data_IF_425137351539
#
_entry.id   IF_425137351539
#
_cell.length_a   1.000
_cell.length_b   1.000
_cell.length_c   1.000
_cell.angle_alpha   90.00
_cell.angle_beta   90.00
_cell.angle_gamma   90.00
#
_symmetry.space_group_name_H-M   'P 1'
#
loop_
_entity.id
_entity.type
_entity.pdbx_description
1 polymer ?
#
# COMPACT_ATOMS: atom_id res chain seq x y z
N UNK A 1 -4.41 -3.64 -0.35
CA UNK A 1 -4.34 -2.98 -0.94
C UNK A 1 -5.56 -2.11 -0.39
N UNK A 2 -5.23 -0.47 0.31
CA UNK A 2 -6.63 0.33 0.26
C UNK A 2 -7.31 1.37 -0.49
N UNK A 3 -8.19 1.50 -0.64
CA UNK A 3 -8.81 2.27 -1.83
C UNK A 3 -10.03 2.77 -0.82
N UNK A 4 -10.11 4.46 -1.23
CA UNK A 4 -11.31 5.16 -0.86
C UNK A 4 -11.71 5.30 -1.51
N UNK A 5 -13.10 5.70 -2.31
CA UNK A 5 -14.01 6.62 -2.98
C UNK A 5 -14.49 7.71 -2.44
N UNK A 6 -14.71 8.77 -3.32
CA UNK A 6 -15.55 10.03 -2.14
C UNK A 6 -16.56 10.35 -3.11
N UNK A 7 -18.28 10.16 -2.57
CA UNK A 7 -19.07 10.87 -3.30
C UNK A 7 -19.44 11.89 -3.65
N UNK A 8 -18.30 12.79 -4.07
CA UNK A 8 -18.35 14.42 -3.86
C UNK A 8 -18.61 14.46 -5.53
N UNK A 9 -19.42 15.66 -5.72
CA UNK A 9 -19.01 16.40 -7.28
C UNK A 9 -17.59 16.98 -7.75
N UNK A 10 -17.60 16.49 -9.13
CA UNK A 10 -16.68 17.03 -10.35
C UNK A 10 -16.23 18.21 -9.89
N UNK A 11 -16.78 19.41 -9.70
CA UNK A 11 -16.57 20.98 -9.69
C UNK A 11 -15.91 20.78 -8.22
N UNK A 12 -16.01 20.03 -6.64
CA UNK A 12 -15.79 20.03 -5.89
C UNK A 12 -14.05 19.30 -6.02
N UNK A 13 -13.99 18.46 -6.29
CA UNK A 13 -13.01 17.59 -6.67
C UNK A 13 -11.61 18.70 -7.77
N UNK A 14 -12.43 19.25 -8.69
CA UNK A 14 -11.49 20.05 -8.92
C UNK A 14 -10.84 21.23 -8.39
N UNK A 15 -11.72 22.40 -7.40
CA UNK A 15 -11.53 23.02 -6.75
C UNK A 15 -10.57 22.59 -5.42
N UNK A 16 -10.73 21.95 -5.00
CA UNK A 16 -10.08 21.15 -4.07
C UNK A 16 -8.61 21.11 -4.47
N UNK A 17 -7.86 20.93 -5.72
CA UNK A 17 -6.89 20.72 -6.20
C UNK A 17 -6.05 19.51 -5.57
N UNK A 18 -6.89 18.77 -5.04
CA UNK A 18 -6.27 17.36 -4.56
C UNK A 18 -6.26 16.04 -5.75
N UNK A 19 -7.04 16.34 -6.78
CA UNK A 19 -7.55 15.49 -8.04
C UNK A 19 -6.61 16.17 -9.42
N UNK A 20 -5.89 17.05 -8.88
CA UNK A 20 -5.02 17.58 -10.37
C UNK A 20 -5.84 19.13 -10.60
N UNK A 21 -5.27 19.41 -11.50
CA UNK A 21 -5.76 21.19 -11.89
C UNK A 21 -7.05 20.78 -13.01
N UNK A 22 -6.95 19.92 -13.41
CA UNK A 22 -8.08 19.99 -15.01
C UNK A 22 -8.58 18.38 -14.78
N UNK A 23 -8.62 17.46 -13.80
CA UNK A 23 -9.11 16.39 -13.77
C UNK A 23 -8.44 15.24 -14.44
N UNK A 24 -6.77 15.86 -14.63
CA UNK A 24 -5.93 14.94 -15.10
C UNK A 24 -5.20 13.93 -14.03
N UNK A 25 -5.93 13.66 -12.91
CA UNK A 25 -5.12 13.06 -11.49
C UNK A 25 -6.93 12.47 -10.87
N UNK A 26 -8.07 12.04 -11.47
CA UNK A 26 -9.11 11.30 -10.91
C UNK A 26 -8.65 10.43 -9.72
N UNK A 27 -8.07 9.70 -9.97
CA UNK A 27 -7.12 8.52 -8.66
C UNK A 27 -5.71 9.08 -8.18
N UNK A 28 -5.79 9.89 -6.94
CA UNK A 28 -4.34 9.19 -6.67
C UNK A 28 -3.71 8.69 -5.60
N UNK A 29 -2.68 8.86 -5.59
CA UNK A 29 -1.73 7.31 -4.55
C UNK A 29 -0.97 7.97 -3.53
N UNK A 30 -1.64 8.32 -2.40
CA UNK A 30 -0.89 9.02 -1.39
C UNK A 30 -0.52 7.70 -0.90
N UNK A 31 1.03 8.59 -0.20
CA UNK A 31 1.51 7.72 0.67
C UNK A 31 1.17 7.55 2.04
N UNK A 32 1.11 6.50 2.95
CA UNK A 32 0.64 6.24 4.00
C UNK A 32 1.18 7.39 5.00
N UNK A 33 2.40 7.48 4.77
CA UNK A 33 3.25 8.67 6.08
C UNK A 33 3.01 10.42 5.63
N UNK A 34 2.28 10.45 3.88
CA UNK A 34 1.92 11.59 4.05
C UNK A 34 0.29 12.10 4.87
N UNK A 35 0.81 12.23 6.31
CA UNK A 35 -0.41 12.48 6.95
C UNK A 35 -1.48 13.72 6.64
N UNK A 36 -0.47 14.99 6.49
CA UNK A 36 -1.16 16.31 5.95
C UNK A 36 -2.37 15.57 4.21
N UNK A 37 -1.93 15.25 3.82
CA UNK A 37 -2.44 15.23 2.70
C UNK A 37 -3.92 13.95 2.30
N UNK A 38 -3.55 13.22 3.51
CA UNK A 38 -4.63 11.66 4.15
C UNK A 38 -5.92 12.87 4.90
N UNK A 39 -4.91 13.81 5.83
CA UNK A 39 -6.34 14.88 6.74
C UNK A 39 -7.15 15.49 5.59
N UNK A 40 -6.08 16.30 4.68
CA UNK A 40 -6.78 16.78 3.04
C UNK A 40 -7.86 16.38 2.97
N UNK A 41 -7.77 15.03 2.27
CA UNK A 41 -9.04 14.38 1.74
C UNK A 41 -10.20 14.00 2.63
N UNK A 42 -10.02 13.48 3.70
CA UNK A 42 -10.64 13.49 4.78
C UNK A 42 -11.57 14.48 4.98
N UNK A 43 -10.76 15.97 4.95
CA UNK A 43 -11.32 17.45 5.33
C UNK A 43 -12.13 17.79 3.83
N UNK A 44 -12.11 16.87 3.25
CA UNK A 44 -13.10 17.15 1.83
C UNK A 44 -13.99 16.65 1.61
N UNK A 45 -13.93 15.38 2.20
CA UNK A 45 -14.90 14.20 2.52
C UNK A 45 -16.02 14.48 3.52
N UNK A 46 -15.09 15.30 4.55
CA UNK A 46 -16.79 15.89 5.89
C UNK A 46 -17.66 16.97 5.19
N UNK A 47 -16.52 17.61 4.34
CA UNK A 47 -17.41 19.05 4.18
C UNK A 47 -18.42 18.81 2.51
N UNK A 48 -17.95 18.31 1.91
CA UNK A 48 -18.49 17.98 0.81
C UNK A 48 -19.06 16.44 0.09
N UNK A 49 -19.13 15.30 1.22
CA UNK A 49 -19.84 14.45 0.52
C UNK A 49 -21.08 14.57 0.24
N UNK A 50 -21.46 14.04 -0.82
CA UNK A 50 -23.25 13.70 -0.92
C UNK A 50 -24.19 12.97 -0.32
N UNK A 51 -23.20 11.88 0.09
CA UNK A 51 -23.95 10.99 1.26
C UNK A 51 -23.21 10.58 2.66
N UNK A 52 -23.69 10.58 3.45
CA UNK A 52 -23.01 10.14 4.89
C UNK A 52 -22.70 8.61 4.42
N UNK A 53 -21.52 8.52 4.51
CA UNK A 53 -20.87 7.17 4.23
C UNK A 53 -19.83 6.89 5.39
N UNK A 54 -20.63 6.43 6.72
CA UNK A 54 -19.93 5.94 7.84
C UNK A 54 -18.69 5.27 7.33
N UNK A 55 -18.64 4.36 6.57
CA UNK A 55 -17.25 3.49 6.58
C UNK A 55 -16.07 4.68 5.77
N UNK A 56 -16.71 5.31 5.12
CA UNK A 56 -15.47 6.33 4.72
C UNK A 56 -14.54 7.01 5.93
N UNK A 57 -15.76 7.71 6.98
CA UNK A 57 -14.84 8.18 8.26
C UNK A 57 -14.45 7.03 8.48
N UNK A 58 -14.83 6.45 9.17
CA UNK A 58 -13.72 5.14 9.83
C UNK A 58 -12.52 4.86 8.84
N UNK A 59 -12.37 4.84 7.66
CA UNK A 59 -11.19 4.40 6.58
C UNK A 59 -10.15 5.34 6.96
N UNK A 60 -10.54 7.03 7.27
CA UNK A 60 -9.53 7.85 7.54
C UNK A 60 -8.89 7.83 8.76
N UNK A 61 -9.93 7.19 9.64
CA UNK A 61 -9.56 6.87 11.24
C UNK A 61 -8.92 6.20 11.52
N UNK A 62 -8.79 4.83 11.05
CA UNK A 62 -8.08 3.65 10.31
C UNK A 62 -6.91 4.09 10.34
N UNK A 63 -6.43 4.46 9.11
CA UNK A 63 -5.41 5.12 8.80
C UNK A 63 -4.71 5.54 9.30
N UNK A 64 -5.27 6.47 10.56
CA UNK A 64 -4.52 7.45 11.37
C UNK A 64 -4.14 6.71 12.78
N UNK A 65 -5.09 5.48 12.93
CA UNK A 65 -4.64 4.83 14.32
C UNK A 65 -3.04 4.48 14.42
N UNK A 66 -2.71 3.98 15.56
CA UNK A 66 -1.74 3.30 15.87
C UNK A 66 -1.89 1.85 15.47
N UNK A 67 -3.13 1.17 15.18
CA UNK A 67 -3.34 -0.04 15.68
C UNK A 67 -2.67 -0.48 13.88
N UNK A 68 -3.61 0.68 12.76
CA UNK A 68 -2.69 0.37 11.46
C UNK A 68 -1.18 0.53 11.29
N UNK A 69 -0.78 1.09 12.03
CA UNK A 69 0.22 1.75 11.09
C UNK A 69 1.41 0.54 11.81
N UNK A 70 1.29 -0.61 13.19
CA UNK A 70 1.67 -0.94 13.77
C UNK A 70 1.62 -2.65 12.78
N UNK A 71 0.38 -2.28 12.19
CA UNK A 71 0.13 -3.56 11.03
C UNK A 71 1.00 -3.32 9.78
N UNK A 72 0.85 -1.79 9.37
CA UNK A 72 1.55 -1.58 8.20
C UNK A 72 2.94 -1.61 8.50
N UNK A 73 3.34 -1.38 9.06
CA UNK A 73 5.42 -1.99 9.86
C UNK A 73 5.81 -3.40 10.34
N UNK A 74 4.80 -4.21 10.55
CA UNK A 74 5.25 -5.53 9.96
C UNK A 74 4.95 -5.76 8.62
N UNK A 75 3.51 -5.94 8.01
CA UNK A 75 3.62 -6.32 7.05
C UNK A 75 4.95 -5.69 5.83
N UNK A 76 5.55 -4.60 6.32
CA UNK A 76 6.38 -3.94 5.73
C UNK A 76 7.73 -4.69 5.75
N UNK A 77 7.88 -5.39 7.10
CA UNK A 77 9.18 -6.13 7.76
C UNK A 77 9.16 -7.42 7.03
N UNK A 78 7.42 -7.87 7.12
CA UNK A 78 7.26 -9.07 6.38
C UNK A 78 7.52 -9.26 4.56
N UNK A 79 7.32 -8.22 4.26
CA UNK A 79 7.56 -8.00 2.67
C UNK A 79 8.93 -8.04 2.47
N UNK A 80 9.61 -7.26 3.01
CA UNK A 80 10.93 -6.76 2.95
C UNK A 80 11.85 -7.92 3.31
N UNK A 81 11.66 -8.80 4.23
CA UNK A 81 12.38 -10.39 4.85
C UNK A 81 11.90 -11.02 3.28
N UNK A 82 10.84 -11.41 2.70
CA UNK A 82 10.13 -11.60 1.77
C UNK A 82 11.44 -11.31 0.42
N UNK A 83 11.32 -10.03 0.38
CA UNK A 83 12.29 -10.37 -0.98
C UNK A 83 13.71 -10.29 -1.32
N UNK A 84 14.41 -9.83 0.64
CA UNK A 84 15.44 -10.47 0.49
C UNK A 84 15.97 -11.83 0.52
N UNK A 85 14.43 -12.55 0.98
CA UNK A 85 14.85 -14.04 0.82
C UNK A 85 14.86 -14.42 -0.58
N UNK A 86 13.87 -13.89 -1.83
CA UNK A 86 13.97 -14.08 -3.02
C UNK A 86 14.82 -13.99 -3.64
N UNK A 87 16.10 -12.75 -3.39
CA UNK A 87 16.82 -12.15 -3.77
C UNK A 87 18.66 -13.23 -3.75
N UNK A 88 18.17 -13.63 -2.51
CA UNK A 88 19.24 -14.74 -2.15
C UNK A 88 18.85 -15.93 -2.38
N UNK A 89 17.68 -16.26 -3.07
CA UNK A 89 17.35 -17.98 -3.37
C UNK A 89 17.70 -17.43 -4.72
N UNK A 90 17.26 -16.33 -5.57
CA UNK A 90 18.10 -15.89 -7.29
C UNK A 90 19.34 -16.33 -7.22
N UNK A 91 19.96 -15.44 -6.20
CA UNK A 91 21.35 -15.63 -6.19
C UNK A 91 22.41 -17.04 -5.94
N UNK A 92 21.53 -17.95 -5.57
CA UNK A 92 22.16 -19.09 -5.03
C UNK A 92 21.71 -19.76 -6.37
N UNK A 93 20.46 -19.54 -6.49
CA UNK A 93 20.37 -20.46 -8.14
C UNK A 93 21.36 -20.17 -9.47
N UNK A 94 21.73 -18.95 -9.63
CA UNK A 94 22.47 -18.29 -10.84
C UNK A 94 23.86 -18.58 -10.56
N UNK A 95 24.00 -19.43 -9.29
CA UNK A 95 25.75 -20.07 -8.64
C UNK A 95 26.67 -18.59 -9.15
N UNK A 96 25.90 -17.20 -8.92
CA UNK A 96 26.70 -15.91 -8.92
C UNK A 96 27.67 -16.11 -7.79
N UNK A 97 28.72 -16.13 -7.81
CA UNK A 97 30.46 -16.52 -6.48
C UNK A 97 30.09 -14.78 -5.82
N UNK A 98 29.28 -13.92 -5.93
CA UNK A 98 29.18 -12.88 -4.65
C UNK A 98 28.39 -13.60 -3.62
N UNK A 99 27.79 -14.67 -3.66
CA UNK A 99 27.30 -15.29 -1.51
C UNK A 99 28.87 -15.91 -1.16
N UNK A 100 29.49 -15.85 -2.40
CA UNK A 100 31.16 -16.71 -1.65
C UNK A 100 30.66 -18.22 -1.39
N UNK A 101 31.74 -18.50 -0.86
CA UNK A 101 32.05 -20.19 -0.60
C UNK A 101 30.86 -21.07 0.04
N UNK A 102 30.43 -20.38 0.76
CA UNK A 102 28.82 -20.17 1.93
C UNK A 102 27.61 -19.71 1.91
N UNK A 103 26.31 -20.01 0.71
CA UNK A 103 25.63 -19.24 1.00
C UNK A 103 24.55 -19.14 1.83
N UNK A 104 24.48 -19.88 2.47
CA UNK A 104 24.06 -20.15 3.84
C UNK A 104 24.81 -19.21 5.11
N UNK A 105 25.47 -18.77 4.80
CA UNK A 105 25.83 -17.54 5.52
C UNK A 105 25.54 -16.56 6.19
N UNK A 106 24.63 -15.97 4.89
CA UNK A 106 23.59 -14.77 4.46
C UNK A 106 22.66 -14.78 5.88
N UNK A 107 22.34 -15.75 6.11
CA UNK A 107 21.27 -15.99 7.79
C UNK A 107 21.93 -16.22 8.43
N UNK A 108 21.24 -16.10 9.87
CA UNK A 108 21.75 -16.21 11.13
C UNK A 108 19.95 -16.79 11.67
N UNK A 109 20.08 -18.10 12.33
CA UNK A 109 21.45 -19.22 12.49
C UNK A 109 21.47 -19.34 10.90
N UNK A 110 22.98 -19.78 10.54
CA UNK A 110 23.17 -20.05 9.61
C UNK A 110 22.20 -21.21 9.33
N UNK A 111 22.17 -21.11 7.78
CA UNK A 111 21.32 -21.96 7.31
C UNK A 111 21.53 -22.78 6.03
N UNK A 112 21.16 -24.40 6.88
CA UNK A 112 21.42 -25.39 5.79
C UNK A 112 21.48 -25.63 4.97
N UNK A 113 22.23 -26.07 3.33
CA UNK A 113 22.07 -26.07 1.82
C UNK A 113 20.63 -26.55 1.67
N UNK A 114 20.09 -27.49 2.21
CA UNK A 114 18.39 -28.17 2.34
C UNK A 114 17.47 -27.54 2.83
N UNK A 115 17.24 -26.78 3.90
CA UNK A 115 16.36 -26.05 4.62
C UNK A 115 15.70 -24.84 3.63
N UNK A 116 14.32 -24.86 3.56
CA UNK A 116 13.55 -23.88 3.25
C UNK A 116 13.58 -23.06 4.50
N UNK A 117 13.42 -21.51 4.26
CA UNK A 117 13.99 -20.73 4.50
C UNK A 117 12.21 -20.20 5.43
N UNK A 118 12.66 -19.85 6.76
CA UNK A 118 11.44 -19.60 7.33
C UNK A 118 11.44 -18.44 8.31
N UNK A 119 10.68 -17.12 7.53
CA UNK A 119 10.80 -16.16 8.85
C UNK A 119 10.64 -16.14 9.84
N UNK A 120 10.15 -16.82 10.27
CA UNK A 120 10.15 -17.00 12.25
C UNK A 120 11.41 -17.14 12.49
N UNK A 121 12.07 -18.23 12.05
CA UNK A 121 13.23 -19.04 11.90
C UNK A 121 14.60 -17.83 11.77
N UNK A 122 14.54 -17.27 10.71
CA UNK A 122 16.32 -17.05 10.21
C UNK A 122 16.01 -15.55 9.87
N UNK A 123 17.07 -14.62 10.19
CA UNK A 123 16.95 -13.45 10.19
C UNK A 123 18.07 -13.16 9.18
N UNK A 124 18.32 -12.08 8.23
CA UNK A 124 19.51 -11.74 7.38
C UNK A 124 20.95 -11.30 8.44
N UNK A 125 21.80 -11.99 7.81
CA UNK A 125 23.26 -11.38 8.14
C UNK A 125 23.86 -10.72 8.12
N UNK A 126 23.43 -9.40 9.00
CA UNK A 126 23.72 -7.70 8.68
C UNK A 126 25.16 -7.61 8.12
N UNK A 127 26.40 -8.34 8.89
CA UNK A 127 27.41 -8.75 8.70
C UNK A 127 27.69 -9.16 7.28
N UNK A 128 27.31 -10.11 6.51
CA UNK A 128 27.55 -10.26 5.59
C UNK A 128 27.60 -9.41 4.52
N UNK A 129 28.71 -9.36 3.36
CA UNK A 129 29.27 -8.40 2.57
C UNK A 129 28.12 -8.48 1.19
N UNK A 130 27.50 -9.30 1.08
CA UNK A 130 26.56 -9.70 -0.22
C UNK A 130 25.02 -8.81 0.94
N UNK A 131 24.65 -9.41 1.78
CA UNK A 131 23.93 -8.99 2.50
C UNK A 131 23.38 -7.43 2.06
N UNK A 132 24.71 -6.67 2.69
CA UNK A 132 24.61 -5.33 2.75
C UNK A 132 24.24 -5.01 1.34
N UNK A 133 25.07 -5.37 0.42
CA UNK A 133 24.53 -5.06 -0.98
C UNK A 133 23.26 -5.03 -1.36
N UNK A 134 23.13 -7.12 -1.54
CA UNK A 134 21.38 -6.51 -1.46
C UNK A 134 20.35 -5.94 -0.85
N UNK A 135 20.38 -5.44 0.67
CA UNK A 135 19.46 -4.44 1.47
C UNK A 135 19.58 -3.04 0.48
N UNK A 136 20.86 -2.69 0.22
CA UNK A 136 21.32 -1.67 -0.69
C UNK A 136 20.56 -1.46 -2.17
N UNK A 137 20.54 -2.49 -2.95
CA UNK A 137 20.12 -2.70 -4.13
C UNK A 137 18.56 -3.09 -4.30
N UNK A 138 17.67 -3.36 -2.75
CA UNK A 138 16.39 -3.89 -2.94
C UNK A 138 15.16 -2.27 -3.28
N UNK A 139 14.19 -3.10 -3.60
CA UNK A 139 13.08 -2.32 -3.82
C UNK A 139 12.83 -1.86 -2.54
N UNK A 140 12.39 0.12 -2.43
CA UNK A 140 12.01 0.21 -1.40
C UNK A 140 10.23 0.26 -1.52
N UNK A 141 10.29 0.07 -0.37
CA UNK A 141 8.75 -0.33 -0.43
C UNK A 141 8.03 1.09 0.39
N UNK A 142 7.39 1.49 -0.66
CA UNK A 142 6.45 2.53 -0.30
C UNK A 142 4.71 2.57 -0.36
N UNK A 143 4.10 1.77 0.54
CA UNK A 143 2.73 2.13 1.12
C UNK A 143 2.16 3.42 0.74
N UNK A 144 1.05 2.86 -0.10
CA UNK A 144 -0.03 3.70 -0.57
C UNK A 144 -1.15 3.33 -0.31
N UNK A 145 -2.30 4.50 -0.50
CA UNK A 145 -3.76 4.72 -0.49
C UNK A 145 -4.08 5.10 -1.48
N UNK A 146 -4.89 4.41 -1.91
CA UNK A 146 -5.92 5.14 -3.70
C UNK A 146 -7.17 5.71 -3.22
N UNK A 147 -6.96 7.17 -3.33
CA UNK A 147 -8.32 8.06 -3.02
C UNK A 147 -8.58 8.40 -4.37
N UNK A 148 -9.73 8.32 -4.65
CA UNK A 148 -10.64 8.32 -6.28
C UNK A 148 -11.62 8.90 -5.31
N UNK A 149 -12.83 10.18 -6.86
CA UNK A 149 -14.05 10.37 -6.25
C UNK A 149 -14.35 9.95 -7.32
N UNK A 150 -16.05 9.21 -7.20
CA UNK A 150 -17.10 8.80 -8.00
C UNK A 150 -17.84 9.57 -8.99
N UNK A 151 -17.03 8.71 -10.38
CA UNK A 151 -17.75 10.02 -11.70
C UNK A 151 -18.99 9.10 -11.74
N UNK A 152 -19.42 8.39 -11.15
CA UNK A 152 -20.57 7.27 -11.98
C UNK A 152 -22.26 8.53 -11.36
N UNK A 153 -21.85 9.68 -10.98
CA UNK A 153 -23.09 10.57 -10.87
C UNK A 153 -24.03 10.01 -9.28
N UNK A 154 -23.24 9.23 -8.49
CA UNK A 154 -23.67 8.78 -7.41
C UNK A 154 -24.77 9.47 -7.05
N UNK A 155 -24.68 10.59 -6.98
CA UNK A 155 -26.16 11.51 -6.21
C UNK A 155 -26.96 11.78 -7.28
N UNK A 156 -27.31 11.14 -8.75
CA UNK A 156 -28.60 11.04 -8.84
C UNK A 156 -28.95 9.72 -8.97
N UNK A 157 -30.37 9.85 -7.67
CA UNK A 157 -30.59 8.54 -8.00
C UNK A 157 -31.60 8.42 -8.67
N UNK A 158 -31.41 6.55 -9.11
CA UNK A 158 -32.05 6.62 -10.47
C UNK A 158 -33.65 6.73 -10.72
N UNK A 159 -33.86 7.30 -11.84
CA UNK A 159 -34.90 7.92 -11.96
C UNK A 159 -35.30 6.34 -12.47
N UNK A 160 -35.85 5.55 -11.79
CA UNK A 160 -36.16 3.94 -11.48
C UNK A 160 -38.08 4.74 -12.91
N UNK A 161 -37.46 4.33 -14.35
CA UNK A 161 -38.49 4.27 -15.19
C UNK A 161 -40.10 3.84 -14.93
N UNK A 162 -40.92 4.53 -15.03
CA UNK A 162 -42.45 5.34 -13.99
C UNK A 162 -43.34 3.56 -14.21
N UNK A 163 -42.32 2.38 -14.66
CA UNK A 163 -43.28 1.49 -15.08
C UNK A 163 -42.51 -0.07 -14.60
N UNK A 164 -41.15 0.09 -14.09
CA UNK A 164 -40.80 -1.23 -13.29
C UNK A 164 -42.16 -1.52 -12.45
N UNK A 165 -42.57 -2.39 -12.81
CA UNK A 165 -43.58 -3.27 -11.43
C UNK A 165 -44.92 -3.65 -11.73
N UNK A 166 -45.70 -2.77 -12.91
CA UNK A 166 -47.26 -2.60 -13.35
C UNK A 166 -47.59 -4.23 -13.98
N UNK A 167 -47.42 -5.12 -14.12
CA UNK A 167 -47.68 -6.43 -14.58
C UNK A 167 -49.24 -6.85 -14.22
#
# INVERSE_FOLDING_TARGET
>A
MAAVSLHITMEVALQSGLFGLLDDAPVQMVDVGDEARLTAFQGLFKEHALEREPAVQTLFETFSSCRFQMALEKWKREAEWTIFAYMWQSARRENLDILGTNPGSAWLPHLKEREFIRMSQYLPNEKHPWVKKAIQSAPKLKPRIMVQYCTNQCYIKERLPEYFGSY
#
